data_IF_078875643525
#
_entry.id   IF_078875643525
#
_cell.length_a   1.000
_cell.length_b   1.000
_cell.length_c   1.000
_cell.angle_alpha   90.00
_cell.angle_beta   90.00
_cell.angle_gamma   90.00
#
_symmetry.space_group_name_H-M   'P 1'
#
loop_
_entity.id
_entity.type
_entity.pdbx_description
1 polymer ?
#
# COMPACT_ATOMS: atom_id res chain seq x y z
N UNK A 1 9.11 -2.87 10.50
CA UNK A 1 8.26 -2.68 9.47
C UNK A 1 8.12 -1.28 9.16
N UNK A 2 8.82 -0.85 10.63
CA UNK A 2 8.43 1.25 9.68
C UNK A 2 9.62 1.56 8.82
N UNK A 3 10.64 0.75 8.32
CA UNK A 3 11.60 0.99 7.27
C UNK A 3 10.34 0.35 6.04
N UNK A 4 9.91 -0.30 6.03
CA UNK A 4 8.93 -0.88 4.64
C UNK A 4 7.74 0.43 4.60
N UNK A 5 7.25 1.20 5.66
CA UNK A 5 6.13 1.85 5.72
C UNK A 5 6.80 3.22 5.17
N UNK A 6 8.17 3.86 5.50
CA UNK A 6 8.98 4.78 4.71
C UNK A 6 8.89 4.43 3.07
N UNK A 7 9.43 3.08 2.84
CA UNK A 7 9.73 2.78 1.43
C UNK A 7 8.24 2.65 0.80
N UNK A 8 7.35 2.58 1.21
CA UNK A 8 6.24 2.84 0.59
C UNK A 8 6.02 3.98 0.04
N UNK A 9 6.29 5.30 1.20
CA UNK A 9 6.47 6.31 1.45
C UNK A 9 7.05 6.75 -0.10
N UNK A 10 8.12 6.52 -0.09
CA UNK A 10 9.09 6.95 -1.10
C UNK A 10 8.41 6.86 -2.72
N UNK A 11 8.36 5.32 -2.41
CA UNK A 11 7.78 4.97 -3.87
C UNK A 11 6.41 5.62 -4.06
N UNK A 12 5.82 5.54 -3.58
CA UNK A 12 3.98 6.15 -3.81
C UNK A 12 4.34 7.97 -4.20
N UNK A 13 5.35 8.70 -4.05
CA UNK A 13 6.02 10.10 -4.15
C UNK A 13 6.71 9.78 -5.40
N UNK A 14 7.67 9.00 -5.78
CA UNK A 14 8.23 8.86 -7.15
C UNK A 14 7.06 8.32 -7.84
N UNK A 15 6.13 7.62 -7.88
CA UNK A 15 5.18 7.40 -9.35
C UNK A 15 4.19 8.20 -9.31
N UNK A 16 4.03 9.18 -7.94
CA UNK A 16 3.06 10.23 -8.21
C UNK A 16 3.88 11.85 -8.88
N UNK A 17 4.93 11.75 -9.04
CA UNK A 17 5.87 12.59 -9.93
C UNK A 17 6.06 12.30 -11.33
N UNK A 18 5.67 10.77 -11.26
CA UNK A 18 5.47 10.67 -13.30
C UNK A 18 4.48 11.04 -13.30
N UNK A 19 3.49 11.23 -12.98
CA UNK A 19 2.23 11.78 -12.83
C UNK A 19 1.06 9.90 -13.01
N UNK A 20 1.80 9.43 -12.54
CA UNK A 20 0.56 8.51 -11.88
C UNK A 20 0.22 8.26 -10.67
N UNK A 21 -0.91 7.80 -10.69
CA UNK A 21 -1.56 7.49 -9.61
C UNK A 21 -1.47 6.44 -8.92
N UNK A 22 -0.97 6.04 -7.47
CA UNK A 22 -1.46 4.86 -7.17
C UNK A 22 -3.25 4.47 -6.64
N UNK A 23 -3.74 3.67 -6.85
CA UNK A 23 -5.24 3.37 -6.76
C UNK A 23 -5.12 2.21 -5.09
N UNK A 24 -4.21 1.12 -5.44
CA UNK A 24 -4.08 -0.01 -4.19
C UNK A 24 -2.94 -0.71 -4.17
N UNK A 25 -2.19 -0.81 -2.80
CA UNK A 25 -1.55 -2.06 -2.78
C UNK A 25 -1.65 -3.00 -2.46
N UNK A 26 -1.40 -3.62 -3.51
CA UNK A 26 -1.87 -5.55 -3.14
C UNK A 26 -0.07 -5.98 -2.06
N UNK A 27 -0.53 -6.25 -0.95
CA UNK A 27 1.27 -7.03 -0.37
C UNK A 27 0.71 -8.82 0.26
N UNK A 28 1.63 -9.38 0.16
CA UNK A 28 1.83 -10.37 0.57
C UNK A 28 1.31 -10.48 2.21
N UNK A 29 0.06 -11.65 2.52
CA UNK A 29 -0.42 -11.62 3.67
C UNK A 29 0.29 -11.41 4.65
N UNK A 30 0.93 -12.05 5.65
CA UNK A 30 2.33 -12.22 6.02
C UNK A 30 2.55 -10.51 6.60
N UNK A 31 3.28 -9.98 5.40
CA UNK A 31 3.25 -8.17 5.46
C UNK A 31 2.12 -7.78 5.96
N UNK A 32 0.74 -7.66 5.20
CA UNK A 32 -0.06 -7.13 5.48
C UNK A 32 -0.82 -7.25 6.91
N UNK A 33 -0.76 -8.86 7.63
CA UNK A 33 -0.96 -8.85 9.03
C UNK A 33 -0.27 -7.85 9.69
N UNK A 34 1.07 -7.62 9.24
CA UNK A 34 1.58 -6.73 10.13
C UNK A 34 2.06 -5.24 9.99
N UNK A 35 1.11 -4.95 8.85
CA UNK A 35 1.24 -4.02 8.44
C UNK A 35 0.10 -2.66 9.22
N UNK A 36 -1.25 -3.84 9.32
CA UNK A 36 -2.05 -3.42 9.80
C UNK A 36 -2.11 -3.24 11.32
N UNK A 37 -1.16 -3.70 12.20
CA UNK A 37 -0.99 -3.35 13.63
C UNK A 37 -0.26 -2.05 13.81
N UNK A 38 0.18 -1.09 12.67
CA UNK A 38 0.79 -0.11 12.11
C UNK A 38 0.07 1.15 12.97
N UNK A 39 0.33 2.41 13.92
CA UNK A 39 -0.43 3.11 14.05
C UNK A 39 -0.94 3.78 12.59
N UNK A 40 0.11 4.10 11.49
CA UNK A 40 -0.37 4.85 10.75
C UNK A 40 -1.11 4.37 9.22
N UNK A 41 -1.72 3.00 9.33
CA UNK A 41 -2.65 2.12 8.64
C UNK A 41 -3.92 2.52 9.54
N UNK A 42 -5.09 2.83 9.00
CA UNK A 42 -6.56 3.46 9.40
C UNK A 42 -7.30 2.31 8.52
N UNK A 43 -7.80 1.10 9.88
CA UNK A 43 -8.70 0.40 9.23
C UNK A 43 -10.37 0.89 9.86
N UNK A 44 -10.92 0.78 8.38
CA UNK A 44 -12.37 1.25 8.72
C UNK A 44 -13.42 0.78 7.79
N UNK A 45 -14.49 -0.29 8.34
CA UNK A 45 -15.53 -0.76 7.76
C UNK A 45 -15.00 -2.15 7.04
N UNK A 46 -13.63 -2.71 7.70
CA UNK A 46 -12.92 -3.68 7.15
C UNK A 46 -11.86 -3.82 5.66
N UNK A 47 -11.78 -1.93 5.33
CA UNK A 47 -11.06 -1.49 4.97
C UNK A 47 -9.33 -1.11 5.62
N UNK A 48 -8.78 -1.09 5.15
CA UNK A 48 -7.07 -1.21 5.54
C UNK A 48 -6.87 0.30 4.65
N UNK A 49 -5.90 1.02 5.37
CA UNK A 49 -5.75 2.26 4.37
C UNK A 49 -4.49 2.78 4.78
N UNK A 50 -3.30 3.27 4.05
CA UNK A 50 -2.06 3.69 4.06
C UNK A 50 -1.53 4.68 3.47
N UNK A 51 -1.33 6.22 3.92
CA UNK A 51 -1.48 7.32 3.01
C UNK A 51 -2.68 7.69 2.56
N UNK A 52 -4.03 6.89 2.71
CA UNK A 52 -4.93 7.39 2.03
C UNK A 52 -4.83 6.37 0.64
N UNK A 53 -4.29 5.38 0.53
CA UNK A 53 -4.38 4.84 -0.08
C UNK A 53 -4.48 3.18 0.35
N UNK A 54 -6.03 2.22 -0.30
CA UNK A 54 -6.46 1.42 0.04
C UNK A 54 -5.54 0.19 0.14
N UNK A 55 -5.07 -0.67 1.33
CA UNK A 55 -3.77 -1.76 1.07
C UNK A 55 -4.93 -3.22 0.87
N UNK A 56 -4.22 -4.69 0.43
CA UNK A 56 -5.11 -5.86 0.53
C UNK A 56 -3.68 -6.35 0.43
N UNK A 57 -4.19 -7.65 0.87
CA UNK A 57 -3.83 -8.82 1.09
C UNK A 57 -3.89 -9.57 -0.09
N UNK A 58 -2.99 -9.89 -0.71
CA UNK A 58 -2.94 -10.85 -2.08
C UNK A 58 -1.23 -12.16 -1.98
N UNK A 59 -1.88 -13.64 -2.15
CA UNK A 59 -1.07 -14.84 -1.90
C UNK A 59 -0.09 -14.72 -3.15
N UNK A 60 -0.85 -13.84 -3.96
CA UNK A 60 0.41 -13.89 -5.00
C UNK A 60 1.44 -13.09 -5.18
N UNK A 61 1.51 -11.84 -4.36
CA UNK A 61 2.29 -10.92 -4.22
C UNK A 61 3.43 -11.58 -3.12
N UNK A 62 4.83 -11.63 -3.25
CA UNK A 62 5.93 -12.20 -2.56
C UNK A 62 6.20 -10.81 -1.56
N UNK A 63 6.02 -9.65 -1.88
CA UNK A 63 6.04 -8.52 -0.95
C UNK A 63 4.65 -7.74 -0.89
N UNK A 64 4.98 -6.78 -1.98
CA UNK A 64 4.22 -5.74 -2.33
C UNK A 64 4.15 -4.85 -3.85
N UNK A 65 3.33 -4.79 -4.58
CA UNK A 65 2.51 -4.26 -5.54
C UNK A 65 1.54 -3.00 -5.77
N UNK A 66 2.55 -1.89 -6.50
CA UNK A 66 1.51 -0.72 -6.80
C UNK A 66 0.25 -1.15 -7.84
N UNK A 67 -0.90 -0.88 -7.76
CA UNK A 67 -1.59 -0.79 -9.04
C UNK A 67 -2.16 0.42 -9.19
N UNK A 68 -1.92 1.05 -10.13
CA UNK A 68 -1.80 1.91 -10.92
C UNK A 68 -3.50 2.52 -11.21
N UNK A 69 -4.10 3.46 -10.96
CA UNK A 69 -5.23 4.15 -12.00
C UNK A 69 -4.91 3.95 -12.98
N UNK A 70 -5.52 3.58 -14.31
CA UNK A 70 -6.00 3.77 -15.48
C UNK A 70 -6.14 5.31 -15.93
N UNK A 71 -5.35 5.52 -16.84
CA UNK A 71 -5.56 7.26 -17.05
C UNK A 71 -6.48 7.16 -18.45
N UNK A 72 -7.63 7.15 -18.19
CA UNK A 72 -8.39 7.16 -19.24
C UNK A 72 -8.52 8.54 -20.14
#
# INVERSE_FOLDING_TARGET
MEVLLNKIHEDIDYLNSQGKQVKEIRMNPNIFESMIELTDVKVSKGVATVFGIIIKADESIEKYVFVLDEVT
#
